data_IF_064209646000
#
_entry.id   IF_064209646000
#
_cell.length_a   1.000
_cell.length_b   1.000
_cell.length_c   1.000
_cell.angle_alpha   90.00
_cell.angle_beta   90.00
_cell.angle_gamma   90.00
#
_symmetry.space_group_name_H-M   'P 1'
#
loop_
_entity.id
_entity.type
_entity.pdbx_description
1 polymer ?
#
# COMPACT_ATOMS: atom_id res chain seq x y z
N UNK A 1 -51.58 17.87 34.57
CA UNK A 1 -50.16 18.07 35.08
C UNK A 1 -49.17 17.41 34.35
N UNK A 2 -48.44 17.70 33.11
CA UNK A 2 -47.38 16.99 31.97
C UNK A 2 -46.58 15.73 32.99
N UNK A 3 -46.71 14.49 31.94
CA UNK A 3 -45.30 14.57 31.04
C UNK A 3 -44.96 13.19 29.96
N UNK A 4 -44.91 13.46 28.88
CA UNK A 4 -44.57 12.90 27.80
C UNK A 4 -42.94 12.16 28.17
N UNK A 5 -42.85 11.52 26.53
CA UNK A 5 -41.53 11.14 26.41
C UNK A 5 -40.33 10.30 27.28
N UNK A 6 -39.97 9.24 26.37
CA UNK A 6 -39.43 8.83 25.24
C UNK A 6 -39.10 7.47 25.32
N UNK A 7 -39.33 6.60 24.55
CA UNK A 7 -39.06 4.98 23.97
C UNK A 7 -37.84 5.49 22.44
N UNK A 8 -36.86 5.78 22.32
CA UNK A 8 -36.45 6.22 21.11
C UNK A 8 -34.78 5.99 21.01
N UNK A 9 -34.63 5.75 21.73
CA UNK A 9 -32.74 5.95 21.87
C UNK A 9 -32.07 4.73 21.55
N UNK A 10 -32.14 4.09 20.54
CA UNK A 10 -31.34 2.83 20.75
C UNK A 10 -31.01 2.40 18.96
N UNK A 11 -31.87 3.39 18.11
CA UNK A 11 -31.73 3.58 17.03
C UNK A 11 -30.55 4.11 16.31
N UNK A 12 -30.40 5.37 17.06
CA UNK A 12 -29.75 6.58 16.90
C UNK A 12 -27.68 5.49 16.96
N UNK A 13 -27.39 4.78 17.95
CA UNK A 13 -26.11 4.44 18.34
C UNK A 13 -25.54 3.94 16.90
N UNK A 14 -26.52 3.12 16.57
CA UNK A 14 -26.43 1.98 15.43
C UNK A 14 -25.62 2.61 13.68
N UNK A 15 -26.87 4.15 13.85
CA UNK A 15 -26.33 4.43 12.42
C UNK A 15 -24.71 5.64 12.73
N UNK A 16 -24.39 5.72 13.56
CA UNK A 16 -23.06 6.38 13.94
C UNK A 16 -22.23 5.83 13.63
N UNK A 17 -21.91 4.14 14.52
CA UNK A 17 -20.85 3.26 13.92
C UNK A 17 -20.74 3.06 12.61
N UNK A 18 -22.01 3.07 11.55
CA UNK A 18 -21.57 3.19 10.08
C UNK A 18 -21.31 3.84 9.29
N UNK A 19 -21.43 4.85 9.83
CA UNK A 19 -20.85 6.31 9.30
C UNK A 19 -19.70 6.34 9.17
N UNK A 20 -18.80 6.02 10.52
CA UNK A 20 -17.40 6.20 10.76
C UNK A 20 -16.99 5.20 9.94
N UNK A 21 -17.23 3.80 9.65
CA UNK A 21 -15.92 3.00 8.95
C UNK A 21 -16.27 3.32 7.42
N UNK A 22 -16.75 4.11 7.33
CA UNK A 22 -16.60 4.20 5.70
C UNK A 22 -15.80 5.34 5.17
N UNK A 23 -15.63 6.41 6.03
CA UNK A 23 -14.99 7.46 6.18
C UNK A 23 -13.48 6.92 6.11
N UNK A 24 -13.22 6.33 7.32
CA UNK A 24 -11.77 5.99 7.74
C UNK A 24 -11.40 5.20 6.30
N UNK A 25 -12.25 3.79 5.40
CA UNK A 25 -11.57 3.38 4.39
C UNK A 25 -11.23 3.77 3.24
N UNK A 26 -12.26 4.67 2.98
CA UNK A 26 -11.51 5.69 1.78
C UNK A 26 -10.50 6.93 2.14
N UNK A 27 -10.08 7.48 3.28
CA UNK A 27 -9.19 7.81 3.55
C UNK A 27 -7.55 6.83 3.51
N UNK A 28 -8.12 5.75 4.16
CA UNK A 28 -6.91 4.96 4.05
C UNK A 28 -6.47 4.53 2.84
N UNK A 29 -7.31 4.63 1.79
CA UNK A 29 -7.21 4.01 -0.06
C UNK A 29 -6.52 5.21 -0.82
N UNK A 30 -6.63 6.47 -0.12
CA UNK A 30 -6.37 7.77 -0.67
C UNK A 30 -4.95 8.36 -0.19
N UNK A 31 -4.78 7.70 0.69
CA UNK A 31 -3.27 8.54 1.46
C UNK A 31 -2.55 6.98 0.86
N UNK A 32 -2.43 5.76 0.89
CA UNK A 32 -1.58 4.60 0.68
C UNK A 32 -1.68 4.51 -1.24
N UNK A 33 -2.79 5.23 -1.61
CA UNK A 33 -2.46 5.27 -3.47
C UNK A 33 -1.14 6.46 -3.13
N UNK A 34 -1.47 7.65 -2.72
CA UNK A 34 -0.68 9.14 -2.63
C UNK A 34 0.51 8.37 -2.50
N UNK A 35 0.62 7.40 -1.28
CA UNK A 35 2.42 6.95 -0.94
C UNK A 35 2.53 5.91 -2.46
N UNK A 36 2.04 4.99 -2.90
CA UNK A 36 2.50 4.49 -3.82
C UNK A 36 2.83 4.74 -5.28
N UNK A 37 1.94 5.84 -5.79
CA UNK A 37 2.43 7.00 -6.36
C UNK A 37 4.15 7.27 -6.34
N UNK A 38 3.66 8.44 -5.09
CA UNK A 38 5.12 8.52 -4.50
C UNK A 38 6.25 8.30 -4.51
N UNK A 39 5.99 6.79 -3.73
CA UNK A 39 7.27 6.08 -3.83
C UNK A 39 7.55 5.30 -5.26
N UNK A 40 6.68 5.57 -6.35
CA UNK A 40 6.98 5.25 -7.73
C UNK A 40 7.43 3.51 -7.76
N UNK A 41 5.94 3.33 -6.61
CA UNK A 41 5.87 1.19 -6.41
C UNK A 41 5.23 1.05 -8.25
N UNK A 42 4.51 1.34 -8.73
CA UNK A 42 4.19 1.25 -10.33
C UNK A 42 4.91 1.45 -11.20
N UNK A 43 6.46 2.16 -11.32
CA UNK A 43 7.10 1.70 -11.93
C UNK A 43 7.64 0.40 -12.35
N UNK A 44 7.70 -0.83 -11.49
CA UNK A 44 7.73 -1.91 -11.62
C UNK A 44 6.53 -2.95 -11.22
N UNK A 45 5.08 -2.21 -10.71
CA UNK A 45 4.64 -2.68 -10.22
C UNK A 45 2.81 -2.73 -10.52
N UNK A 46 3.08 -1.80 -11.63
CA UNK A 46 1.76 -1.12 -12.08
C UNK A 46 0.73 -0.28 -11.81
N UNK A 47 0.07 0.18 -12.28
CA UNK A 47 -1.21 1.20 -11.70
C UNK A 47 -2.24 -0.21 -11.28
N UNK A 48 -2.51 -1.49 -11.64
CA UNK A 48 -3.35 -1.98 -11.44
C UNK A 48 -2.61 -3.49 -10.35
N UNK A 49 -1.32 -3.27 -10.16
CA UNK A 49 -0.28 -4.51 -9.13
C UNK A 49 -0.40 -5.63 -10.06
N UNK A 50 -0.42 -5.33 -11.35
CA UNK A 50 0.25 -6.91 -11.82
C UNK A 50 1.21 -7.89 -12.23
N UNK A 51 2.33 -5.95 -11.98
CA UNK A 51 3.96 -6.19 -12.56
C UNK A 51 3.96 -6.25 -14.40
N UNK A 52 4.89 -6.45 -15.10
CA UNK A 52 5.62 -6.67 -16.03
C UNK A 52 5.31 -5.62 -16.96
N UNK A 53 6.18 -5.65 -17.73
CA UNK A 53 6.14 -4.83 -18.74
C UNK A 53 7.31 -3.40 -18.43
N UNK A 54 8.20 -3.21 -18.76
CA UNK A 54 8.91 -2.15 -18.78
C UNK A 54 10.46 -1.95 -17.85
N UNK A 55 10.76 -0.77 -17.74
CA UNK A 55 12.33 -0.67 -16.92
C UNK A 55 12.58 -1.34 -15.75
N UNK A 56 11.86 -2.41 -15.15
CA UNK A 56 11.86 -2.75 -13.61
C UNK A 56 10.90 -3.80 -13.39
N UNK A 57 10.28 -4.75 -14.81
CA UNK A 57 9.10 -5.55 -14.62
C UNK A 57 9.14 -6.19 -13.05
N UNK A 58 8.32 -5.60 -12.62
CA UNK A 58 7.87 -6.31 -10.75
C UNK A 58 7.50 -7.54 -10.82
N UNK A 59 7.45 -8.13 -9.60
CA UNK A 59 6.18 -9.38 -9.87
C UNK A 59 4.92 -9.08 -9.03
N UNK A 60 3.67 -9.70 -9.24
CA UNK A 60 2.52 -9.23 -9.53
C UNK A 60 2.32 -9.24 -7.95
N UNK A 61 1.51 -8.27 -7.28
CA UNK A 61 1.20 -7.88 -6.28
C UNK A 61 0.02 -8.52 -5.67
N UNK A 62 -0.84 -8.93 -6.88
CA UNK A 62 -1.88 -9.44 -6.75
C UNK A 62 -2.03 -10.96 -6.26
N UNK A 63 -0.80 -11.93 -6.24
CA UNK A 63 -0.67 -12.84 -6.14
C UNK A 63 0.31 -12.93 -5.11
N UNK A 64 0.55 -11.89 -4.32
CA UNK A 64 1.81 -12.10 -3.21
C UNK A 64 1.06 -13.16 -2.09
N UNK A 65 2.13 -13.89 -1.82
CA UNK A 65 2.00 -15.17 -0.20
C UNK A 65 2.11 -14.13 0.63
N UNK A 66 3.23 -13.03 0.11
CA UNK A 66 3.86 -12.40 1.67
C UNK A 66 2.65 -11.60 2.78
N UNK A 67 2.59 -11.96 3.69
CA UNK A 67 1.71 -11.36 4.71
C UNK A 67 2.27 -9.86 5.31
N UNK A 68 0.87 -8.95 5.93
CA UNK A 68 1.25 -7.67 6.09
C UNK A 68 2.64 -7.14 6.47
N UNK A 69 3.23 -7.81 7.60
CA UNK A 69 4.45 -7.31 8.26
C UNK A 69 5.64 -8.02 7.31
N UNK A 70 5.81 -8.74 6.46
CA UNK A 70 6.46 -9.01 5.42
C UNK A 70 6.75 -8.28 4.23
N UNK A 71 5.22 -7.56 3.97
CA UNK A 71 4.79 -6.29 3.04
C UNK A 71 5.70 -5.03 3.67
N UNK A 72 5.33 -4.88 4.86
CA UNK A 72 6.30 -3.92 5.73
C UNK A 72 7.80 -3.79 5.52
N UNK A 73 8.06 -5.22 5.81
CA UNK A 73 9.69 -5.20 6.19
C UNK A 73 10.29 -5.27 4.21
N UNK A 74 9.61 -5.89 3.41
CA UNK A 74 10.13 -5.63 2.20
C UNK A 74 10.06 -4.19 1.29
N UNK A 75 9.08 -3.35 2.06
CA UNK A 75 9.40 -2.34 1.86
C UNK A 75 10.41 -1.28 1.93
N UNK A 76 10.44 -1.42 3.60
CA UNK A 76 11.30 -0.56 4.34
C UNK A 76 12.65 -1.27 3.64
N UNK A 77 12.97 -2.45 3.38
CA UNK A 77 14.58 -2.79 3.25
C UNK A 77 14.24 -3.11 1.74
N UNK A 78 13.61 -3.01 0.81
CA UNK A 78 13.88 -3.89 -0.69
C UNK A 78 14.16 -5.33 -1.07
N UNK A 79 14.44 -5.40 -1.56
CA UNK A 79 14.75 -6.76 -2.10
C UNK A 79 16.22 -6.96 -2.57
N UNK A 80 17.69 -7.13 -1.49
CA UNK A 80 18.90 -6.76 -2.04
C UNK A 80 19.19 -8.16 -3.43
N UNK A 81 19.98 -8.28 -4.12
CA UNK A 81 19.80 -8.40 -5.55
C UNK A 81 18.98 -8.37 -6.51
N UNK A 82 17.78 -7.12 -6.48
CA UNK A 82 17.09 -6.84 -7.21
C UNK A 82 17.31 -5.35 -7.33
N UNK A 83 16.08 -5.24 -8.79
CA UNK A 83 15.62 -3.50 -9.09
C UNK A 83 15.07 -3.17 -7.64
N UNK A 84 14.35 -3.79 -6.66
CA UNK A 84 13.32 -3.36 -5.69
C UNK A 84 14.32 -2.35 -4.78
N UNK A 85 14.86 -1.24 -4.60
CA UNK A 85 15.63 -0.50 -3.69
C UNK A 85 14.91 -0.77 -2.11
N UNK A 86 15.61 0.09 -0.98
CA UNK A 86 14.91 0.09 0.39
C UNK A 86 14.44 1.57 0.39
N UNK A 87 13.20 1.61 0.84
CA UNK A 87 12.37 2.75 0.90
C UNK A 87 11.98 3.69 2.51
N UNK A 88 12.76 2.87 3.01
CA UNK A 88 13.00 3.63 4.31
C UNK A 88 14.61 4.14 4.58
N UNK A 89 15.06 5.48 5.02
CA UNK A 89 16.01 6.17 5.36
C UNK A 89 16.86 5.13 6.22
N UNK A 90 16.30 4.67 7.16
CA UNK A 90 17.21 4.12 8.22
C UNK A 90 17.74 2.73 7.59
N UNK A 91 16.78 2.39 6.88
CA UNK A 91 17.08 0.25 6.46
C UNK A 91 19.04 0.40 6.27
N UNK A 92 19.46 -0.58 6.22
CA UNK A 92 21.20 -1.00 6.66
C UNK A 92 22.04 -0.06 7.04
N UNK A 93 21.62 1.06 7.75
CA UNK A 93 22.06 2.01 8.38
C UNK A 93 22.47 2.58 9.73
N UNK A 94 20.86 2.59 10.09
CA UNK A 94 20.66 2.50 11.49
C UNK A 94 19.99 1.84 12.33
N UNK A 95 19.12 0.65 11.08
CA UNK A 95 18.48 -0.11 11.58
C UNK A 95 18.33 -1.52 10.39
N UNK A 96 19.07 -2.47 11.22
CA UNK A 96 19.14 -3.80 10.12
C UNK A 96 18.10 -4.32 9.75
N UNK A 97 18.24 -4.69 8.09
CA UNK A 97 17.52 -5.21 7.19
C UNK A 97 18.02 -6.76 6.92
N UNK A 98 17.13 -7.74 7.31
CA UNK A 98 17.55 -9.10 6.87
C UNK A 98 18.84 -9.50 7.86
N UNK A 99 18.89 -9.19 9.09
CA UNK A 99 19.70 -8.91 10.09
C UNK A 99 21.28 -8.08 9.39
N UNK A 100 21.23 -7.80 8.70
CA UNK A 100 22.55 -6.70 8.21
C UNK A 100 22.57 -5.49 8.26
N UNK A 101 23.58 -4.88 7.90
CA UNK A 101 23.63 -3.40 7.77
C UNK A 101 24.34 -3.37 6.28
N UNK A 102 24.50 -2.05 5.54
CA UNK A 102 25.50 -1.82 4.12
C UNK A 102 26.62 -2.27 4.38
N UNK A 103 27.42 -2.07 5.26
CA UNK A 103 28.92 -2.87 5.90
C UNK A 103 29.09 -4.25 5.57
N UNK A 104 28.10 -4.93 5.93
CA UNK A 104 28.11 -6.68 5.41
C UNK A 104 27.76 -6.69 4.13
N UNK A 105 27.89 -5.79 3.22
CA UNK A 105 27.83 -5.98 1.45
C UNK A 105 29.08 -5.50 0.93
N UNK A 106 29.60 -6.52 0.01
CA UNK A 106 30.86 -5.76 -0.63
C UNK A 106 30.18 -4.96 -1.66
N UNK A 107 30.29 -4.33 -2.78
CA UNK A 107 30.22 -3.63 -3.73
C UNK A 107 29.78 -4.75 -5.28
N UNK A 108 28.37 -4.74 -5.49
CA UNK A 108 28.30 -6.03 -6.30
C UNK A 108 26.72 -5.74 -6.69
N UNK A 109 26.06 -6.99 -7.31
CA UNK A 109 24.46 -7.11 -7.48
C UNK A 109 23.55 -7.31 -6.77
N UNK A 110 24.31 -8.32 -5.02
CA UNK A 110 23.43 -8.47 -4.23
C UNK A 110 23.43 -7.18 -3.11
N UNK A 111 24.08 -6.53 -3.33
CA UNK A 111 24.13 -4.84 -2.38
C UNK A 111 22.74 -4.24 -2.44
N UNK A 112 22.38 -3.69 -1.55
CA UNK A 112 21.05 -3.33 -1.17
C UNK A 112 21.33 -1.74 -2.03
N UNK A 113 20.58 -1.95 -2.48
CA UNK A 113 20.09 -0.07 -3.44
C UNK A 113 19.15 0.74 -3.04
N UNK A 114 19.27 2.07 -2.73
CA UNK A 114 18.83 2.93 -2.35
C UNK A 114 17.08 3.92 -3.08
N UNK A 115 16.60 3.80 -2.15
CA UNK A 115 15.32 4.67 -3.16
C UNK A 115 15.55 5.94 -3.38
N UNK A 116 15.33 6.64 -4.64
CA UNK A 116 15.43 8.06 -4.29
C UNK A 116 14.17 9.13 -3.62
N UNK A 117 13.21 8.21 -3.28
CA UNK A 117 11.79 8.51 -3.22
C UNK A 117 11.40 7.53 -1.63
N UNK A 118 12.25 8.25 -0.83
CA UNK A 118 12.03 7.74 1.04
C UNK A 118 10.30 7.94 1.17
N UNK A 119 10.07 6.84 2.24
CA UNK A 119 8.71 7.12 2.57
C UNK A 119 8.98 7.01 4.37
N UNK A 120 8.18 7.77 5.02
CA UNK A 120 8.09 7.52 6.44
C UNK A 120 7.28 6.22 7.22
N UNK A 121 7.35 6.07 8.36
CA UNK A 121 6.49 5.00 9.73
C UNK A 121 5.41 4.51 8.52
N UNK A 122 4.37 6.05 8.72
CA UNK A 122 2.90 6.01 8.07
C UNK A 122 2.73 5.72 7.16
N UNK A 123 3.82 6.14 6.03
CA UNK A 123 3.69 5.73 4.47
C UNK A 123 3.80 4.26 4.66
N UNK A 124 4.81 3.36 5.27
CA UNK A 124 4.81 2.15 4.83
C UNK A 124 3.57 1.70 5.51
N UNK A 125 3.21 1.51 6.59
CA UNK A 125 1.78 1.31 6.71
C UNK A 125 1.04 1.28 6.05
N UNK A 126 0.64 2.23 5.81
CA UNK A 126 -0.49 2.71 4.64
C UNK A 126 -0.38 2.82 2.96
N UNK A 127 1.07 2.13 2.58
CA UNK A 127 1.70 0.91 1.61
C UNK A 127 1.12 -0.65 1.65
N UNK A 128 1.39 -0.90 2.69
CA UNK A 128 1.57 -2.45 3.17
C UNK A 128 -0.37 -2.39 3.23
N UNK A 129 -1.03 -1.68 3.75
CA UNK A 129 -2.60 -1.62 3.76
C UNK A 129 -2.89 -1.94 2.44
N UNK A 130 -2.25 -0.44 1.64
CA UNK A 130 -2.84 -0.56 0.23
C UNK A 130 -3.05 -1.89 -0.43
N UNK A 131 -1.66 -2.77 -0.47
CA UNK A 131 -1.63 -3.86 -0.87
C UNK A 131 -2.06 -5.00 -0.70
N UNK A 132 -2.52 -5.26 0.52
CA UNK A 132 -3.15 -6.09 0.77
C UNK A 132 -4.66 -6.06 1.01
N UNK A 133 -4.93 -4.57 1.17
CA UNK A 133 -6.81 -4.51 0.92
C UNK A 133 -6.93 -4.15 -0.98
N UNK A 134 -6.39 -4.01 -1.96
CA UNK A 134 -6.74 -3.72 -3.36
C UNK A 134 -5.52 -4.63 -3.67
N UNK A 135 -4.52 -5.40 -4.07
CA UNK A 135 -3.97 -6.25 -4.78
C UNK A 135 -3.95 -7.59 -4.32
N UNK A 136 -3.80 -8.00 -2.85
CA UNK A 136 -3.63 -9.31 -2.75
C UNK A 136 -4.61 -9.91 -2.77
N UNK A 137 -4.66 -11.39 -3.47
CA UNK A 137 -5.95 -12.12 -3.82
C UNK A 137 -7.08 -11.53 -4.33
N UNK A 138 -6.87 -9.71 -4.59
CA UNK A 138 -8.26 -9.32 -5.40
C UNK A 138 -8.29 -9.71 -6.25
N UNK A 139 -9.10 -9.75 -7.59
CA UNK A 139 -9.50 -9.44 -9.32
C UNK A 139 -9.13 -7.62 -9.10
N UNK A 140 -8.67 -7.62 -10.29
CA UNK A 140 -8.61 -6.33 -11.40
C UNK A 140 -9.91 -6.39 -11.13
N UNK A 141 -10.78 -4.79 -10.91
CA UNK A 141 -12.36 -5.00 -11.16
C UNK A 141 -12.37 -2.93 -11.57
N UNK A 142 -13.52 -2.71 -12.73
CA UNK A 142 -13.79 -1.26 -12.89
C UNK A 142 -13.74 -0.48 -11.76
N UNK A 143 -14.71 -1.10 -10.53
CA UNK A 143 -14.66 0.06 -9.69
C UNK A 143 -13.07 0.42 -9.07
N UNK A 144 -11.80 -0.44 -8.84
CA UNK A 144 -10.76 -0.30 -8.82
C UNK A 144 -10.35 0.72 -9.47
N UNK A 145 -10.23 0.38 -10.76
CA UNK A 145 -9.87 1.26 -11.56
C UNK A 145 -10.43 2.57 -11.37
N UNK A 146 -11.40 2.97 -11.60
CA UNK A 146 -12.40 4.28 -11.26
C UNK A 146 -11.84 5.07 -9.61
N UNK A 147 -11.71 3.96 -9.11
CA UNK A 147 -10.85 4.67 -7.45
C UNK A 147 -9.25 5.04 -7.95
N UNK A 148 -9.11 4.60 -8.95
CA UNK A 148 -7.56 4.86 -8.95
C UNK A 148 -7.64 6.28 -9.99
N UNK A 149 -8.32 6.06 -11.05
CA UNK A 149 -8.38 7.18 -12.15
C UNK A 149 -9.69 8.29 -11.74
N UNK A 150 -10.10 8.19 -11.30
CA UNK A 150 -11.25 8.61 -11.27
C UNK A 150 -12.67 7.90 -11.68
N UNK A 151 -13.41 8.15 -11.66
CA UNK A 151 -14.91 7.57 -12.06
C UNK A 151 -15.39 7.91 -13.77
N UNK A 152 -15.70 7.22 -14.91
CA UNK A 152 -15.42 7.76 -16.34
C UNK A 152 -14.29 7.29 -16.73
N UNK A 153 -13.09 7.16 -16.15
CA UNK A 153 -11.81 7.55 -16.79
C UNK A 153 -11.69 6.41 -18.17
N UNK A 154 -11.49 6.34 -19.16
CA UNK A 154 -11.56 5.22 -20.26
C UNK A 154 -10.49 4.79 -19.87
N UNK A 155 -9.17 4.70 -19.22
CA UNK A 155 -8.74 3.72 -18.71
C UNK A 155 -9.85 2.50 -18.54
N UNK A 156 -10.32 2.43 -17.65
CA UNK A 156 -11.66 1.57 -17.19
C UNK A 156 -12.33 1.13 -17.93
N UNK A 157 -12.53 1.48 -19.24
CA UNK A 157 -14.05 0.92 -20.04
C UNK A 157 -14.23 -0.35 -20.34
N UNK A 158 -12.65 -1.11 -20.83
CA UNK A 158 -12.69 -2.46 -21.23
C UNK A 158 -12.55 -3.08 -19.49
N UNK A 159 -12.67 -3.04 -18.35
CA UNK A 159 -12.36 -3.51 -17.80
C UNK A 159 -13.87 -4.23 -16.77
#
# INVERSE_FOLDING_TARGET
MLKMIANSSKILLIVFLSLFNNFVIASDFSYGLSAYKKANCMGCHSWHGKGGGGYGAGVSLRITQLDRDSIIEIIKCGKPGTGMPYFYKKSYIKEKCYDTLIEDYQDGPVRPISSKKFVNDRQVEALADFIVNNFKGKKLTKEYCEKFFKKGSRVCDNL
#
